data_IF_939539749226
#
_entry.id   IF_939539749226
#
_cell.length_a   1.000
_cell.length_b   1.000
_cell.length_c   1.000
_cell.angle_alpha   90.00
_cell.angle_beta   90.00
_cell.angle_gamma   90.00
#
_symmetry.space_group_name_H-M   'P 1'
#
loop_
_entity.id
_entity.type
_entity.pdbx_description
1 polymer ?
#
# COMPACT_ATOMS: atom_id res chain seq x y z
N UNK A 1 -22.12 8.15 29.31
CA UNK A 1 -22.53 8.42 27.90
C UNK A 1 -22.08 9.55 27.80
N UNK A 2 -20.80 9.69 27.90
CA UNK A 2 -19.93 11.07 27.39
C UNK A 2 -18.66 11.11 26.57
N UNK A 3 -18.29 9.64 26.89
CA UNK A 3 -17.14 9.27 26.07
C UNK A 3 -17.22 9.49 24.38
N UNK A 4 -18.36 9.11 23.46
CA UNK A 4 -18.41 9.14 22.20
C UNK A 4 -18.09 10.65 21.29
N UNK A 5 -19.04 11.79 22.05
CA UNK A 5 -18.30 12.74 21.16
C UNK A 5 -17.09 13.06 20.96
N UNK A 6 -16.05 12.95 22.07
CA UNK A 6 -14.70 13.30 22.02
C UNK A 6 -14.31 12.74 21.00
N UNK A 7 -14.30 11.50 21.03
CA UNK A 7 -13.65 10.38 19.65
C UNK A 7 -14.10 11.23 18.52
N UNK A 8 -15.75 11.83 18.21
CA UNK A 8 -15.67 11.87 17.13
C UNK A 8 -15.67 13.14 16.51
N UNK A 9 -15.29 14.36 17.15
CA UNK A 9 -14.97 15.44 16.89
C UNK A 9 -12.84 15.33 16.68
N UNK A 10 -12.31 14.59 17.25
CA UNK A 10 -10.85 14.07 16.91
C UNK A 10 -10.74 12.81 15.79
N UNK A 11 -11.10 12.22 15.53
CA UNK A 11 -11.04 11.41 14.06
C UNK A 11 -11.09 12.24 13.59
N UNK A 12 -11.63 13.28 12.60
CA UNK A 12 -11.55 13.87 11.56
C UNK A 12 -10.05 14.33 11.62
N UNK A 13 -9.22 15.05 12.50
CA UNK A 13 -8.06 15.93 12.92
C UNK A 13 -6.69 14.14 13.08
N UNK A 14 -7.16 13.39 13.57
CA UNK A 14 -6.53 11.97 13.70
C UNK A 14 -6.75 11.59 12.00
N UNK A 15 -7.26 11.43 11.52
CA UNK A 15 -7.22 11.19 10.01
C UNK A 15 -6.51 12.04 9.18
N UNK A 16 -6.57 13.50 9.19
CA UNK A 16 -5.88 14.03 8.35
C UNK A 16 -4.23 13.85 9.02
N UNK A 17 -4.16 13.75 10.30
CA UNK A 17 -2.43 13.38 11.00
C UNK A 17 -1.97 12.10 10.39
N UNK A 18 -3.13 11.47 10.28
CA UNK A 18 -2.59 9.74 9.83
C UNK A 18 -2.77 9.76 8.64
N UNK A 19 -3.21 10.87 7.46
CA UNK A 19 -3.17 11.11 6.10
C UNK A 19 -1.66 11.61 5.97
N UNK A 20 -0.86 12.37 6.75
CA UNK A 20 0.21 13.01 6.40
C UNK A 20 1.07 12.24 6.86
N UNK A 21 1.07 10.96 7.83
CA UNK A 21 2.01 10.27 7.71
C UNK A 21 2.22 8.67 7.23
N UNK A 22 1.50 9.24 6.37
CA UNK A 22 1.21 8.06 5.16
C UNK A 22 1.58 9.15 3.96
N UNK A 23 3.06 9.48 3.78
CA UNK A 23 4.10 10.26 3.19
C UNK A 23 3.82 9.88 1.56
N UNK A 24 4.18 10.42 0.65
CA UNK A 24 3.55 10.40 -0.85
C UNK A 24 3.87 8.52 -1.42
N UNK A 25 3.30 8.31 -1.46
CA UNK A 25 3.59 6.79 -1.80
C UNK A 25 3.91 6.98 -3.47
N UNK A 26 5.36 6.91 -3.29
CA UNK A 26 5.62 6.38 -5.02
C UNK A 26 4.97 4.99 -5.34
N UNK A 27 3.99 5.49 -6.37
CA UNK A 27 3.44 4.00 -6.83
C UNK A 27 3.96 3.60 -8.10
N UNK A 28 5.55 3.07 -7.46
CA UNK A 28 6.44 2.52 -8.85
C UNK A 28 5.44 1.10 -8.48
N UNK A 29 5.46 0.07 -9.43
CA UNK A 29 5.17 -1.28 -9.46
C UNK A 29 6.26 -2.20 -9.44
N UNK A 30 5.82 -2.92 -8.99
CA UNK A 30 6.90 -4.28 -8.98
C UNK A 30 6.82 -4.81 -9.84
N UNK A 31 8.35 -5.47 -10.24
CA UNK A 31 8.51 -6.23 -11.52
C UNK A 31 7.60 -7.88 -11.49
N UNK A 32 7.43 -8.28 -12.47
CA UNK A 32 6.74 -9.50 -12.48
C UNK A 32 7.34 -10.48 -12.14
N UNK A 33 8.65 -10.42 -12.44
CA UNK A 33 9.91 -11.84 -11.68
C UNK A 33 9.58 -11.43 -9.97
N UNK A 34 9.81 -10.25 -9.69
CA UNK A 34 9.68 -10.56 -8.05
C UNK A 34 8.44 -10.77 -7.97
N UNK A 35 7.42 -10.11 -8.22
CA UNK A 35 5.86 -10.48 -7.70
C UNK A 35 6.02 -12.19 -7.74
N UNK A 36 6.53 -12.71 -8.59
CA UNK A 36 6.24 -14.57 -8.94
C UNK A 36 6.97 -14.87 -7.93
N UNK A 37 8.11 -14.60 -7.14
CA UNK A 37 8.83 -15.30 -6.10
C UNK A 37 8.43 -14.90 -4.66
N UNK A 38 6.81 -14.51 -4.56
CA UNK A 38 6.14 -14.55 -3.56
C UNK A 38 5.57 -15.90 -3.04
N UNK A 39 5.29 -16.06 -1.76
CA UNK A 39 5.10 -17.63 -1.87
C UNK A 39 3.81 -17.79 -1.80
N UNK A 40 3.05 -18.50 -2.82
CA UNK A 40 1.65 -18.62 -3.09
C UNK A 40 1.04 -20.39 -1.80
N UNK A 41 -0.15 -20.11 -1.55
CA UNK A 41 -0.54 -21.54 -0.81
C UNK A 41 -2.09 -21.61 -1.13
N UNK A 42 -2.51 -22.41 -0.92
CA UNK A 42 -3.80 -22.73 -1.04
C UNK A 42 -4.64 -22.50 0.34
N UNK A 43 -5.78 -21.71 0.17
CA UNK A 43 -6.33 -21.39 1.31
C UNK A 43 -6.40 -22.79 2.35
N UNK A 44 -6.99 -23.78 2.05
CA UNK A 44 -7.58 -25.17 2.79
C UNK A 44 -6.17 -25.41 3.95
N UNK A 45 -5.19 -25.00 3.28
CA UNK A 45 -3.58 -25.37 3.86
C UNK A 45 -3.03 -24.34 4.95
N UNK A 46 -3.94 -22.93 5.19
CA UNK A 46 -3.72 -22.12 5.94
C UNK A 46 -4.27 -22.28 7.04
N UNK A 47 -3.93 -22.70 8.67
CA UNK A 47 -4.78 -23.30 9.65
C UNK A 47 -4.67 -21.60 10.51
N UNK A 48 -4.04 -20.46 9.95
CA UNK A 48 -3.78 -19.45 10.90
C UNK A 48 -4.10 -17.72 10.23
N UNK A 49 -5.46 -18.02 9.24
CA UNK A 49 -5.58 -17.11 8.64
C UNK A 49 -6.80 -15.99 9.32
N UNK A 50 -6.23 -14.94 9.48
CA UNK A 50 -7.22 -13.95 10.66
C UNK A 50 -8.72 -13.46 9.28
N UNK A 51 -8.45 -13.84 8.07
CA UNK A 51 -9.32 -13.09 7.41
C UNK A 51 -9.69 -14.40 6.29
N UNK A 52 -11.31 -14.37 6.35
CA UNK A 52 -11.97 -14.94 5.36
C UNK A 52 -12.43 -14.86 3.96
N UNK A 53 -12.04 -13.49 3.41
CA UNK A 53 -12.04 -13.03 2.45
C UNK A 53 -11.25 -12.10 1.69
N UNK A 54 -10.94 -11.83 0.54
CA UNK A 54 -9.78 -10.70 -0.49
C UNK A 54 -10.46 -9.49 -0.35
N UNK A 55 -9.62 -8.61 0.85
CA UNK A 55 -9.69 -7.29 0.34
C UNK A 55 -9.87 -6.71 -0.94
N UNK A 56 -9.46 -7.17 -1.96
CA UNK A 56 -9.23 -6.56 -2.99
C UNK A 56 -10.47 -6.84 -4.06
N UNK A 57 -11.07 -8.14 -4.31
CA UNK A 57 -12.42 -8.57 -4.97
C UNK A 57 -13.46 -8.70 -3.97
N UNK A 58 -13.40 -8.37 -2.73
CA UNK A 58 -14.59 -8.47 -1.89
C UNK A 58 -15.36 -10.02 -1.74
N UNK A 59 -14.37 -11.31 -2.61
CA UNK A 59 -14.87 -12.45 -2.42
C UNK A 59 -14.22 -13.33 -1.59
N UNK A 60 -15.27 -14.51 -0.78
CA UNK A 60 -14.69 -15.04 0.28
C UNK A 60 -14.00 -16.19 -0.45
N UNK A 61 -12.95 -17.04 0.66
CA UNK A 61 -12.12 -17.91 -0.10
C UNK A 61 -12.69 -19.01 -0.31
N UNK A 62 -12.26 -19.71 -0.85
CA UNK A 62 -12.59 -20.99 -1.49
C UNK A 62 -11.43 -22.11 -1.05
N UNK A 63 -11.83 -23.65 -0.59
CA UNK A 63 -10.64 -24.63 -0.71
C UNK A 63 -9.13 -24.47 -1.39
N UNK A 64 -10.04 -24.36 -2.40
CA UNK A 64 -8.61 -24.45 -3.81
C UNK A 64 -8.09 -23.35 -4.65
N UNK A 65 -8.38 -22.23 -3.89
CA UNK A 65 -7.86 -20.29 -4.02
C UNK A 65 -6.40 -20.78 -3.87
N UNK A 66 -6.01 -20.24 -4.78
CA UNK A 66 -4.28 -20.04 -4.75
C UNK A 66 -4.17 -18.14 -4.26
N UNK A 67 -3.76 -17.82 -3.16
CA UNK A 67 -3.30 -16.74 -2.02
C UNK A 67 -1.89 -17.00 -2.49
N UNK A 68 -1.88 -15.00 -2.34
CA UNK A 68 -0.37 -14.98 -2.68
C UNK A 68 0.17 -14.29 -0.87
N UNK A 69 1.02 -14.97 -0.09
CA UNK A 69 1.21 -14.45 0.87
C UNK A 69 2.13 -13.22 0.98
N UNK A 70 1.81 -11.77 1.23
CA UNK A 70 3.02 -10.70 1.47
C UNK A 70 4.28 -11.08 2.72
N UNK A 71 5.02 -10.24 2.80
CA UNK A 71 6.16 -10.47 3.84
C UNK A 71 5.57 -10.03 5.05
N UNK A 72 4.74 -8.57 4.77
CA UNK A 72 3.71 -8.43 5.70
C UNK A 72 2.44 -9.35 6.62
N UNK A 73 2.60 -10.46 5.99
CA UNK A 73 1.48 -11.80 6.20
C UNK A 73 0.20 -11.59 5.88
N UNK A 74 0.13 -10.48 5.45
CA UNK A 74 -1.60 -10.07 4.55
C UNK A 74 -1.24 -11.34 3.32
N UNK A 75 -2.93 -11.93 3.18
CA UNK A 75 -2.93 -12.84 1.73
C UNK A 75 -3.84 -12.22 0.87
N UNK A 76 -4.12 -12.58 -0.30
CA UNK A 76 -4.80 -12.21 -1.07
C UNK A 76 -4.95 -13.13 -2.03
N UNK A 77 -6.36 -13.51 -2.98
CA UNK A 77 -5.93 -13.91 -4.03
C UNK A 77 -4.87 -13.96 -4.95
N UNK A 78 -3.97 -14.54 -5.44
CA UNK A 78 -2.77 -14.33 -6.78
C UNK A 78 -2.84 -13.32 -7.82
N UNK A 79 -4.24 -13.94 -8.15
CA UNK A 79 -4.15 -13.12 -9.15
C UNK A 79 -5.26 -11.43 -9.21
N UNK A 80 -5.56 -11.18 -8.28
CA UNK A 80 -6.17 -9.85 -7.21
C UNK A 80 -4.47 -9.00 -7.15
N UNK A 81 -3.84 -9.55 -6.14
CA UNK A 81 -2.64 -8.91 -5.86
C UNK A 81 -1.69 -8.81 -6.38
N UNK A 82 -1.56 -9.75 -7.68
CA UNK A 82 -0.49 -9.86 -8.87
C UNK A 82 -0.76 -8.19 -9.83
N UNK A 83 -1.83 -8.13 -9.97
CA UNK A 83 -2.35 -7.45 -11.01
C UNK A 83 -2.09 -5.73 -9.93
N UNK A 84 -2.48 -5.29 -8.48
CA UNK A 84 -2.18 -4.92 -7.53
C UNK A 84 -0.63 -4.60 -7.83
N UNK A 85 0.22 -5.11 -7.30
CA UNK A 85 1.42 -5.20 -7.25
C UNK A 85 2.24 -4.43 -8.72
N UNK A 86 1.91 -5.21 -9.57
CA UNK A 86 2.12 -4.66 -11.34
C UNK A 86 2.14 -3.23 -11.34
N UNK A 87 1.50 -2.41 -10.48
CA UNK A 87 1.09 -0.70 -10.18
C UNK A 87 1.81 -0.46 -8.87
N UNK A 88 1.90 -0.73 -7.91
CA UNK A 88 1.62 -0.73 -6.65
C UNK A 88 2.31 -1.34 -5.96
N UNK A 89 4.24 -1.54 -5.31
CA UNK A 89 4.94 -2.04 -4.82
C UNK A 89 4.60 -1.82 -3.15
N UNK A 90 3.46 -2.43 -2.72
CA UNK A 90 2.79 -2.04 -1.22
C UNK A 90 1.63 -3.11 -1.16
N UNK A 91 1.48 -3.39 -0.18
CA UNK A 91 0.20 -4.12 0.48
C UNK A 91 -1.32 -3.48 0.38
N UNK A 92 -2.35 -3.98 0.24
CA UNK A 92 -3.28 -3.36 0.10
C UNK A 92 -3.97 -2.74 1.20
N UNK A 93 -3.67 -3.72 2.37
CA UNK A 93 -4.18 -3.21 4.02
C UNK A 93 -3.33 -3.03 4.91
N UNK A 94 -1.85 -2.96 4.71
CA UNK A 94 -0.92 -2.17 5.40
C UNK A 94 -0.73 -1.47 5.11
N UNK A 95 0.02 -1.33 3.64
CA UNK A 95 0.24 -0.33 2.79
C UNK A 95 2.29 -0.13 3.18
N UNK A 96 2.25 -1.21 3.93
CA UNK A 96 4.05 -2.27 3.81
C UNK A 96 4.15 -2.48 2.36
N UNK A 97 5.64 -1.63 2.25
CA UNK A 97 6.14 -2.33 1.15
C UNK A 97 6.59 -3.81 0.77
N UNK A 98 6.73 -4.10 -0.08
CA UNK A 98 6.47 -5.71 -0.93
C UNK A 98 7.67 -6.24 -0.86
N UNK A 99 8.66 -5.19 -1.44
CA UNK A 99 9.99 -5.82 -1.74
C UNK A 99 11.03 -4.31 -1.41
N UNK A 100 12.17 -4.58 -1.45
CA UNK A 100 13.31 -3.96 -1.45
C UNK A 100 13.43 -2.91 -2.60
N UNK A 101 14.10 -1.59 -2.06
CA UNK A 101 14.32 -0.54 -3.11
C UNK A 101 16.09 -0.94 -3.65
N UNK A 102 16.25 -1.58 -4.97
CA UNK A 102 17.66 -1.34 -5.11
C UNK A 102 17.72 -0.27 -5.56
N UNK A 103 18.74 0.49 -4.84
CA UNK A 103 18.40 2.09 -5.46
C UNK A 103 19.19 2.00 -7.21
N UNK A 104 18.60 2.25 -7.94
CA UNK A 104 18.10 2.93 -9.50
C UNK A 104 18.59 4.35 -9.07
N UNK A 105 19.72 4.87 -9.48
CA UNK A 105 19.63 5.96 -9.75
C UNK A 105 18.82 6.34 -11.32
N UNK A 106 17.81 7.11 -11.15
CA UNK A 106 16.53 7.95 -12.25
C UNK A 106 16.15 8.65 -11.34
N UNK A 107 16.87 9.88 -11.95
CA UNK A 107 16.77 10.99 -12.10
C UNK A 107 15.63 11.19 -12.81
N UNK A 108 14.36 11.37 -12.98
CA UNK A 108 13.66 11.63 -13.53
C UNK A 108 13.27 13.41 -13.14
N UNK A 109 13.43 14.06 -13.95
CA UNK A 109 13.58 15.73 -13.56
C UNK A 109 12.15 16.43 -14.25
N UNK A 110 11.26 16.43 -12.79
CA UNK A 110 9.81 17.33 -13.08
C UNK A 110 10.22 18.80 -13.27
N UNK A 111 10.31 19.42 -14.35
CA UNK A 111 10.57 21.02 -13.92
C UNK A 111 9.52 21.25 -13.66
N UNK A 112 9.85 22.10 -12.37
CA UNK A 112 9.38 22.99 -11.61
C UNK A 112 9.34 23.94 -12.38
N UNK A 113 8.13 24.05 -12.99
CA UNK A 113 7.25 25.73 -12.98
C UNK A 113 6.61 26.47 -12.13
N UNK A 114 7.91 27.11 -11.45
CA UNK A 114 7.41 28.23 -10.36
C UNK A 114 8.41 29.39 -10.66
N UNK A 115 7.45 30.48 -10.88
CA UNK A 115 8.41 32.01 -10.81
C UNK A 115 8.71 32.28 -9.85
N UNK A 116 10.20 33.20 -10.43
CA UNK A 116 11.05 33.03 -9.35
C UNK A 116 10.97 34.39 -8.54
N UNK A 117 10.99 34.06 -7.31
CA UNK A 117 11.11 35.43 -6.48
C UNK A 117 11.91 36.85 -6.86
N UNK A 118 10.71 37.71 -7.07
CA UNK A 118 11.25 38.53 -7.25
C UNK A 118 12.13 39.64 -5.71
N UNK A 119 13.49 39.70 -5.72
CA UNK A 119 14.14 39.86 -4.77
C UNK A 119 13.74 41.26 -4.55
N UNK A 120 13.39 41.62 -3.27
CA UNK A 120 13.97 43.12 -2.66
C UNK A 120 14.99 43.86 -2.68
N UNK A 121 15.25 44.99 -3.93
CA UNK A 121 16.70 45.66 -3.62
C UNK A 121 16.06 46.45 -2.47
N UNK A 122 16.82 46.72 -1.31
CA UNK A 122 17.04 47.92 -0.56
C UNK A 122 18.43 48.81 -0.66
N UNK A 123 17.75 50.12 -1.51
CA UNK A 123 18.70 51.15 -1.37
C UNK A 123 18.39 52.33 -0.36
#
# INVERSE_FOLDING_TARGET
MLLVPVLCFCLPCVIRLMGMLQGPQRRKGARQDEIEKLPVVKYREVQDMEDDACAICLVEYEAEDELRKLPCRHAFHKTCVDSWLAVNASCPNCRARCFEEEDGEGEEKIADDAPAPVGDNLA
#
